data_IF_971408372667
#
_entry.id   IF_971408372667
#
_cell.length_a   1.000
_cell.length_b   1.000
_cell.length_c   1.000
_cell.angle_alpha   90.00
_cell.angle_beta   90.00
_cell.angle_gamma   90.00
#
_symmetry.space_group_name_H-M   'P 1'
#
loop_
_entity.id
_entity.type
_entity.pdbx_description
1 polymer ?
#
# COMPACT_ATOMS: atom_id res chain seq x y z
N UNK A 1 1.10 -0.04 13.69
CA UNK A 1 0.87 0.47 12.74
C UNK A 1 -0.42 0.78 14.02
N UNK A 2 -1.26 1.94 13.83
CA UNK A 2 -2.09 3.10 14.90
C UNK A 2 -3.21 1.60 14.82
N UNK A 3 -3.90 1.39 15.51
CA UNK A 3 -5.03 0.48 15.89
C UNK A 3 -5.88 1.55 17.04
N UNK A 4 -7.52 1.96 16.75
CA UNK A 4 -8.55 2.32 17.10
C UNK A 4 -8.91 1.59 18.39
N UNK A 5 -9.18 2.48 19.60
CA UNK A 5 -9.71 1.86 20.96
C UNK A 5 -11.51 1.46 20.04
N UNK A 6 -11.85 0.27 20.78
CA UNK A 6 -13.28 -0.30 20.38
C UNK A 6 -14.48 0.88 20.41
N UNK A 7 -14.30 1.74 21.49
CA UNK A 7 -15.27 3.03 21.90
C UNK A 7 -15.08 4.04 20.47
N UNK A 8 -13.64 3.96 19.41
CA UNK A 8 -13.86 4.66 18.38
C UNK A 8 -15.19 4.45 17.47
N UNK A 9 -15.67 5.79 16.74
CA UNK A 9 -16.81 5.57 15.96
C UNK A 9 -15.45 4.72 14.47
N UNK A 10 -14.27 4.68 14.13
CA UNK A 10 -13.59 4.09 13.40
C UNK A 10 -13.51 3.14 13.41
N UNK A 11 -13.75 2.45 14.62
CA UNK A 11 -13.14 0.89 14.78
C UNK A 11 -13.87 0.15 13.40
N UNK A 12 -15.17 -0.48 13.50
CA UNK A 12 -15.93 -1.02 12.69
C UNK A 12 -15.11 -1.15 11.20
N UNK A 13 -14.79 0.32 10.99
CA UNK A 13 -14.59 0.78 9.41
C UNK A 13 -12.71 0.08 9.44
N UNK A 14 -12.13 0.29 10.85
CA UNK A 14 -10.53 -0.30 10.74
C UNK A 14 -10.55 -2.19 10.69
N UNK A 15 -11.68 -2.59 11.16
CA UNK A 15 -11.74 -4.07 10.98
C UNK A 15 -12.46 -4.34 9.42
N UNK A 16 -13.03 -3.55 9.05
CA UNK A 16 -13.35 -3.89 7.53
C UNK A 16 -11.87 -3.51 6.67
N UNK A 17 -11.20 -2.80 6.81
CA UNK A 17 -10.04 -2.13 6.34
C UNK A 17 -8.97 -4.32 6.44
N UNK A 18 -8.90 -4.55 7.65
CA UNK A 18 -8.01 -5.31 7.80
C UNK A 18 -8.62 -6.52 6.37
N UNK A 19 -10.13 -7.10 7.17
CA UNK A 19 -10.87 -7.97 5.85
C UNK A 19 -10.04 -7.84 4.57
N UNK A 20 -10.66 -6.60 4.25
CA UNK A 20 -10.14 -6.46 2.55
C UNK A 20 -9.34 -6.13 2.45
N UNK A 21 -8.57 -6.05 3.01
CA UNK A 21 -7.14 -6.09 2.62
C UNK A 21 -6.24 -7.56 2.45
N UNK A 22 -6.91 -8.32 3.80
CA UNK A 22 -6.15 -9.80 3.50
C UNK A 22 -6.75 -10.53 2.45
N UNK A 23 -8.34 -10.34 2.20
CA UNK A 23 -8.77 -10.82 0.75
C UNK A 23 -8.03 -10.27 -0.63
N UNK A 24 -7.91 -8.97 -0.45
CA UNK A 24 -6.81 -8.49 -1.76
C UNK A 24 -5.44 -9.16 -1.71
N UNK A 25 -4.85 -9.23 -0.85
CA UNK A 25 -3.87 -10.15 -0.99
C UNK A 25 -3.52 -11.31 -1.54
N UNK A 26 -4.83 -12.53 -0.69
CA UNK A 26 -4.70 -13.83 -0.87
C UNK A 26 -5.42 -13.55 -2.61
N UNK A 27 -6.53 -13.02 -2.98
CA UNK A 27 -6.79 -12.77 -4.37
C UNK A 27 -5.18 -11.85 -5.50
N UNK A 28 -4.86 -11.63 -5.06
CA UNK A 28 -3.50 -11.08 -5.91
C UNK A 28 -2.49 -12.29 -6.07
N UNK A 29 -2.16 -12.95 -4.94
CA UNK A 29 -1.29 -14.17 -5.05
C UNK A 29 -1.73 -15.05 -5.92
N UNK A 30 -2.91 -15.43 -5.80
CA UNK A 30 -3.81 -16.41 -6.06
C UNK A 30 -4.07 -16.50 -7.76
N UNK A 31 -3.90 -15.19 -8.08
CA UNK A 31 -4.44 -14.67 -9.77
C UNK A 31 -3.20 -14.28 -10.53
N UNK A 32 -2.48 -13.43 -9.83
CA UNK A 32 -1.26 -12.22 -10.19
C UNK A 32 -0.08 -13.04 -10.08
N UNK A 33 -0.08 -12.99 -8.70
CA UNK A 33 1.55 -13.22 -8.03
C UNK A 33 2.01 -14.88 -7.72
N UNK A 34 1.10 -15.95 -8.96
CA UNK A 34 2.16 -17.03 -8.90
C UNK A 34 2.42 -17.70 -7.22
N UNK A 35 1.03 -17.37 -6.32
CA UNK A 35 1.58 -17.93 -5.05
C UNK A 35 1.75 -17.12 -3.78
N UNK A 36 2.48 -15.90 -4.54
CA UNK A 36 2.92 -14.97 -3.35
C UNK A 36 2.65 -13.34 -4.05
N UNK A 37 2.65 -12.50 -3.24
CA UNK A 37 2.62 -11.06 -3.26
C UNK A 37 3.98 -10.42 -2.42
N UNK A 38 4.86 -9.88 -3.27
CA UNK A 38 6.19 -9.25 -2.71
C UNK A 38 5.78 -8.07 -1.96
N UNK A 39 6.77 -7.06 -1.48
CA UNK A 39 6.65 -6.04 -0.32
C UNK A 39 5.94 -5.18 -1.43
N UNK A 40 6.10 -4.59 -2.49
CA UNK A 40 5.97 -3.14 -3.24
C UNK A 40 4.34 -3.25 -3.57
N UNK A 41 3.75 -4.79 -3.99
CA UNK A 41 2.62 -4.65 -4.55
C UNK A 41 1.25 -4.83 -2.70
N UNK A 42 2.02 -5.37 -1.89
CA UNK A 42 1.51 -5.22 -0.61
C UNK A 42 1.32 -3.85 0.23
N UNK A 43 2.28 -3.46 -0.11
CA UNK A 43 2.36 -1.96 0.74
C UNK A 43 1.15 -0.91 -0.06
N UNK A 44 1.15 -1.31 -1.71
CA UNK A 44 0.45 -0.40 -2.37
C UNK A 44 -1.16 -1.10 -2.24
N UNK A 45 -1.73 -2.50 -1.38
CA UNK A 45 -2.79 -2.80 -0.98
C UNK A 45 -3.29 -2.12 0.09
N UNK A 46 -2.19 -1.92 1.31
CA UNK A 46 -1.91 -1.30 2.55
C UNK A 46 -2.76 -0.07 2.54
N UNK A 47 -2.08 0.65 1.51
CA UNK A 47 -2.33 2.26 1.24
C UNK A 47 -3.91 2.11 0.51
N UNK A 48 -3.98 1.36 -0.37
CA UNK A 48 -6.01 1.31 -0.65
C UNK A 48 -6.50 0.86 0.24
N UNK A 49 -6.36 -0.23 1.39
CA UNK A 49 -7.12 -0.25 2.42
C UNK A 49 -7.48 0.55 3.42
N UNK A 50 -6.29 1.14 3.98
CA UNK A 50 -6.25 2.95 4.72
C UNK A 50 -7.49 3.66 4.03
N UNK A 51 -7.08 3.89 2.60
CA UNK A 51 -8.02 5.24 2.12
C UNK A 51 -9.67 4.58 1.73
N UNK A 52 -9.68 3.06 1.50
CA UNK A 52 -10.82 2.50 1.72
C UNK A 52 -11.52 2.87 2.67
N UNK A 53 -11.03 2.08 4.20
CA UNK A 53 -12.15 2.08 5.51
C UNK A 53 -12.51 3.55 5.68
N UNK A 54 -11.01 4.52 5.26
CA UNK A 54 -11.57 6.24 5.68
C UNK A 54 -12.29 6.72 4.68
N UNK A 55 -13.04 6.06 3.02
CA UNK A 55 -13.04 6.87 2.73
C UNK A 55 -15.16 6.24 3.02
N UNK A 56 -15.26 5.17 3.66
CA UNK A 56 -16.47 4.34 4.35
C UNK A 56 -16.78 5.42 5.31
N UNK A 57 -15.98 5.48 6.47
CA UNK A 57 -16.58 6.07 7.28
C UNK A 57 -16.61 7.78 7.35
N UNK A 58 -15.98 8.22 6.08
CA UNK A 58 -16.19 9.91 6.08
C UNK A 58 -17.59 9.47 5.47
N UNK A 59 -17.86 8.74 4.47
CA UNK A 59 -19.45 9.12 3.87
C UNK A 59 -20.46 8.85 4.40
N UNK A 60 -20.37 7.91 5.53
CA UNK A 60 -21.64 7.60 6.72
C UNK A 60 -21.46 8.75 8.01
N UNK A 61 -20.45 9.19 8.35
CA UNK A 61 -20.41 10.58 8.62
C UNK A 61 -20.87 11.75 8.21
N UNK A 62 -20.71 12.16 6.86
CA UNK A 62 -21.25 12.86 6.20
C UNK A 62 -22.54 12.34 5.54
N UNK A 63 -22.88 11.27 5.82
CA UNK A 63 -24.41 11.21 5.70
C UNK A 63 -25.57 11.82 7.10
N UNK A 64 -24.66 11.46 7.90
CA UNK A 64 -25.15 11.89 9.34
C UNK A 64 -25.55 13.40 9.27
N UNK A 65 -23.95 14.02 9.13
CA UNK A 65 -23.85 15.36 9.43
C UNK A 65 -24.42 16.53 8.64
N UNK A 66 -24.51 15.64 6.99
CA UNK A 66 -24.76 16.74 6.02
C UNK A 66 -23.41 17.60 5.38
N UNK A 67 -22.36 17.09 5.66
CA UNK A 67 -20.80 17.83 5.11
C UNK A 67 -20.57 17.57 3.91
N UNK A 68 -20.47 18.24 2.85
CA UNK A 68 -20.08 18.42 1.67
C UNK A 68 -18.67 18.19 1.85
N UNK A 69 -17.88 18.81 2.07
CA UNK A 69 -16.63 18.19 2.65
C UNK A 69 -15.82 17.33 3.12
N UNK A 70 -16.61 16.57 4.34
CA UNK A 70 -16.82 15.19 4.21
C UNK A 70 -16.99 14.12 2.93
N UNK A 71 -17.99 14.82 2.36
CA UNK A 71 -18.43 13.57 1.33
C UNK A 71 -17.51 14.10 0.50
N UNK A 72 -16.88 15.07 -0.24
CA UNK A 72 -15.92 15.51 -0.92
C UNK A 72 -14.64 14.63 -0.83
N UNK A 73 -14.06 14.81 0.57
CA UNK A 73 -13.15 14.01 0.62
C UNK A 73 -13.07 12.50 1.09
N UNK A 74 -14.42 12.14 1.22
CA UNK A 74 -14.15 10.80 0.94
C UNK A 74 -14.22 10.23 -0.56
N UNK A 75 -15.03 10.72 -1.29
CA UNK A 75 -15.06 10.47 -2.87
C UNK A 75 -13.50 10.49 -3.21
N UNK A 76 -12.75 11.44 -3.20
CA UNK A 76 -10.79 11.68 -3.04
C UNK A 76 -9.77 10.26 -2.37
N UNK A 77 -10.74 10.28 -1.54
CA UNK A 77 -9.74 9.06 -1.04
C UNK A 77 -10.70 7.22 -1.65
N UNK A 78 -11.63 7.20 -1.67
CA UNK A 78 -12.12 6.16 -3.18
C UNK A 78 -11.84 5.82 -3.81
N UNK A 79 -11.42 7.44 -4.61
CA UNK A 79 -10.55 7.35 -5.92
C UNK A 79 -8.75 6.88 -5.98
N UNK A 80 -8.72 6.92 -4.90
CA UNK A 80 -6.82 7.20 -4.41
C UNK A 80 -6.50 5.20 -4.10
N UNK A 81 -7.92 4.70 -3.35
CA UNK A 81 -7.61 3.67 -3.48
C UNK A 81 -7.70 2.74 -4.58
N UNK A 82 -8.71 3.00 -5.56
CA UNK A 82 -8.82 2.61 -6.33
C UNK A 82 -7.69 2.47 -7.32
N UNK A 83 -6.74 3.30 -7.78
CA UNK A 83 -5.52 3.86 -7.88
C UNK A 83 -4.25 3.15 -7.63
N UNK A 84 -4.21 2.98 -5.66
CA UNK A 84 -3.46 2.12 -5.31
C UNK A 84 -3.80 0.63 -5.59
N UNK A 85 -4.55 -0.04 -6.12
CA UNK A 85 -5.05 -1.68 -6.40
C UNK A 85 -4.54 -1.77 -7.91
N UNK A 86 -4.40 -0.79 -8.56
CA UNK A 86 -4.41 -0.94 -10.16
C UNK A 86 -2.71 -0.87 -9.97
N UNK A 87 -1.98 0.01 -9.23
CA UNK A 87 -0.95 0.14 -9.25
C UNK A 87 -0.32 -1.52 -8.51
N UNK A 88 -1.10 -2.19 -7.21
CA UNK A 88 -0.81 -3.57 -7.06
C UNK A 88 -0.73 -4.20 -7.77
N UNK A 89 -1.94 -4.42 -8.66
CA UNK A 89 -2.05 -5.39 -9.74
C UNK A 89 -0.48 -5.27 -10.93
N UNK A 90 -0.60 -4.25 -11.83
CA UNK A 90 0.57 -3.91 -11.88
C UNK A 90 2.43 -4.22 -11.38
N UNK A 91 2.18 -3.99 -10.04
CA UNK A 91 3.49 -4.48 -9.20
C UNK A 91 3.69 -5.66 -9.33
N UNK A 92 2.67 -6.57 -9.08
CA UNK A 92 2.41 -8.00 -8.94
C UNK A 92 2.90 -8.77 -10.01
N UNK A 93 1.80 -7.98 -11.04
CA UNK A 93 2.43 -8.75 -12.38
C UNK A 93 4.16 -8.62 -12.67
N UNK A 94 4.68 -7.52 -12.59
CA UNK A 94 5.90 -6.90 -12.53
C UNK A 94 6.80 -8.03 -12.03
N UNK A 95 6.57 -8.43 -10.39
CA UNK A 95 7.25 -9.15 -9.63
C UNK A 95 7.27 -10.81 -9.93
N UNK A 96 5.66 -11.15 -10.18
CA UNK A 96 5.99 -12.53 -10.55
C UNK A 96 6.49 -12.55 -11.82
N UNK A 97 6.58 -12.04 -13.17
CA UNK A 97 7.03 -12.32 -14.18
C UNK A 97 9.10 -11.82 -14.64
N UNK A 98 9.36 -11.11 -13.30
CA UNK A 98 10.53 -11.18 -12.49
C UNK A 98 11.09 -12.11 -11.71
N UNK A 99 9.91 -12.91 -11.13
CA UNK A 99 10.45 -13.73 -10.30
C UNK A 99 10.98 -15.35 -11.19
N UNK A 100 9.83 -15.42 -12.46
CA UNK A 100 9.86 -16.54 -13.35
C UNK A 100 11.29 -16.43 -13.87
N UNK A 101 11.75 -14.92 -14.42
CA UNK A 101 12.40 -14.96 -15.43
C UNK A 101 14.01 -15.35 -14.64
N UNK A 102 13.69 -15.11 -13.15
CA UNK A 102 15.25 -15.27 -12.15
C UNK A 102 15.18 -16.56 -12.02
N UNK A 103 14.12 -17.47 -11.77
CA UNK A 103 14.06 -19.16 -11.71
C UNK A 103 14.31 -19.94 -13.09
N UNK A 104 14.02 -19.08 -13.70
CA UNK A 104 14.66 -19.85 -15.83
C UNK A 104 16.07 -19.39 -15.59
N UNK A 105 16.71 -18.39 -15.10
CA UNK A 105 17.90 -18.07 -15.52
C UNK A 105 19.05 -18.64 -14.04
N UNK A 106 18.56 -19.52 -13.11
CA UNK A 106 19.28 -20.42 -12.34
C UNK A 106 19.68 -19.33 -11.18
N UNK A 107 19.33 -17.96 -11.36
CA UNK A 107 19.08 -17.15 -10.26
C UNK A 107 18.37 -16.89 -9.12
N UNK A 108 18.47 -16.23 -8.01
CA UNK A 108 17.86 -16.46 -6.63
C UNK A 108 17.27 -15.12 -7.00
N UNK A 109 16.23 -15.25 -6.80
CA UNK A 109 15.06 -13.75 -6.31
C UNK A 109 15.54 -13.10 -5.24
N UNK A 110 15.12 -11.53 -5.42
CA UNK A 110 15.54 -10.48 -4.91
C UNK A 110 15.93 -11.14 -3.24
N UNK A 111 17.05 -10.77 -3.01
CA UNK A 111 17.45 -10.90 -1.66
C UNK A 111 17.68 -12.34 -0.97
N UNK A 112 17.50 -13.30 -1.71
CA UNK A 112 17.85 -14.51 -1.31
C UNK A 112 19.30 -14.76 -0.50
N UNK A 113 20.22 -13.91 -1.27
CA UNK A 113 21.73 -14.13 -0.87
C UNK A 113 22.09 -12.43 -0.36
N UNK A 114 21.45 -11.69 0.24
CA UNK A 114 21.09 -10.61 1.00
C UNK A 114 22.09 -10.40 1.60
N UNK A 115 23.15 -10.07 2.11
CA UNK A 115 23.72 -10.44 3.70
C UNK A 115 23.25 -9.13 4.72
N UNK A 116 22.71 -9.86 5.60
CA UNK A 116 22.12 -8.27 6.23
C UNK A 116 22.68 -7.26 6.49
N UNK A 117 22.19 -5.77 5.73
CA UNK A 117 22.77 -4.61 5.54
C UNK A 117 24.40 -3.96 6.13
N UNK A 118 25.31 -3.80 4.68
CA UNK A 118 26.45 -2.77 5.40
C UNK A 118 25.29 -1.31 5.55
N UNK A 119 24.31 -0.64 6.49
CA UNK A 119 23.95 0.48 6.50
C UNK A 119 23.93 1.75 5.82
N UNK A 120 22.63 1.29 4.80
CA UNK A 120 22.89 2.48 4.02
C UNK A 120 22.74 4.00 4.63
N UNK A 121 23.78 4.32 4.11
CA UNK A 121 24.26 5.51 4.38
C UNK A 121 23.29 6.46 3.24
N UNK A 122 22.50 7.22 3.64
CA UNK A 122 21.33 8.08 2.64
C UNK A 122 22.95 9.03 2.74
N UNK A 123 23.67 9.54 2.06
CA UNK A 123 24.64 10.46 1.96
C UNK A 123 24.45 11.43 1.06
N UNK A 124 22.85 12.38 1.43
CA UNK A 124 22.47 13.21 0.46
C UNK A 124 23.94 14.47 0.43
N UNK A 125 24.21 14.68 -0.65
CA UNK A 125 25.38 15.61 -1.39
C UNK A 125 24.73 17.03 -0.52
N UNK A 126 25.61 17.17 0.64
CA UNK A 126 24.90 18.78 0.83
C UNK A 126 25.77 19.51 -0.13
N UNK A 127 25.25 20.53 -0.50
CA UNK A 127 25.47 21.45 -1.72
C UNK A 127 26.53 22.15 -0.93
N UNK A 128 27.84 22.33 -1.35
CA UNK A 128 28.31 23.43 -0.57
C UNK A 128 28.10 24.91 -1.11
N UNK A 129 27.87 25.83 0.32
CA UNK A 129 27.33 27.10 0.10
C UNK A 129 28.38 28.03 -0.97
N UNK A 130 27.78 28.59 -2.22
CA UNK A 130 28.11 29.12 -3.04
C UNK A 130 28.76 30.66 -2.26
N UNK A 131 30.23 30.47 -1.64
CA UNK A 131 30.19 32.01 -1.60
C UNK A 131 30.07 33.41 -2.16
N UNK A 132 28.96 34.10 -2.01
CA UNK A 132 28.89 35.80 -2.91
C UNK A 132 29.58 36.32 -2.62
N UNK A 133 30.33 36.77 -3.91
CA UNK A 133 31.20 37.90 -4.28
C UNK A 133 30.65 39.49 -3.80
#
# INVERSE_FOLDING_TARGET
MWEPDSADGFAPYYALRQKWYDGHLARLAETIGGGEVGPGPALAVSNAAIQFAASRWLSDLAARTKDIEAMASASRLADSSSRNVMIAHELCAKEAAGRAKAQQAGQPWLGETAPADPAVGLTGKRGRPKKRR
#
